data_IF_342235000583
#
_entry.id   IF_342235000583
#
_cell.length_a   1.000
_cell.length_b   1.000
_cell.length_c   1.000
_cell.angle_alpha   90.00
_cell.angle_beta   90.00
_cell.angle_gamma   90.00
#
_symmetry.space_group_name_H-M   'P 1'
#
loop_
_entity.id
_entity.type
_entity.pdbx_description
1 polymer ?
#
# COMPACT_ATOMS: atom_id res chain seq x y z
N UNK A 1 13.49 21.69 0.61
CA UNK A 1 13.18 20.30 0.32
C UNK A 1 11.87 20.22 0.87
N UNK A 2 11.29 19.70 -0.21
CA UNK A 2 9.99 19.59 -0.52
C UNK A 2 9.30 17.67 -0.25
N UNK A 3 8.96 17.52 0.69
CA UNK A 3 8.27 16.23 1.20
C UNK A 3 7.25 15.73 -0.26
N UNK A 4 7.49 14.61 -1.07
CA UNK A 4 6.89 14.19 -1.92
C UNK A 4 6.41 12.61 -1.68
N UNK A 5 6.76 12.60 -0.35
CA UNK A 5 6.02 10.68 0.73
C UNK A 5 4.59 11.24 0.72
N UNK A 6 3.95 12.66 0.87
CA UNK A 6 2.54 12.58 0.88
C UNK A 6 1.81 12.26 0.27
N UNK A 7 2.44 12.77 -1.44
CA UNK A 7 1.06 11.88 -1.84
C UNK A 7 0.42 10.35 -2.15
N UNK A 8 1.89 9.39 -2.18
CA UNK A 8 1.49 8.20 -2.22
C UNK A 8 0.45 8.15 -1.25
N UNK A 9 1.00 8.41 0.03
CA UNK A 9 0.20 8.07 1.66
C UNK A 9 -1.39 8.65 1.44
N UNK A 10 -1.55 9.57 0.72
CA UNK A 10 -2.72 10.02 0.66
C UNK A 10 -3.80 9.02 -0.85
N UNK A 11 -2.65 8.59 -1.45
CA UNK A 11 -4.08 7.69 -2.33
C UNK A 11 -3.99 6.21 -2.06
N UNK A 12 -2.95 5.96 -0.69
CA UNK A 12 -3.33 4.95 0.03
C UNK A 12 -3.76 5.28 1.76
N UNK A 13 -4.59 6.11 1.87
CA UNK A 13 -5.19 5.86 3.12
C UNK A 13 -4.94 6.14 4.19
N UNK A 14 -4.08 7.33 4.83
CA UNK A 14 -3.74 7.64 6.16
C UNK A 14 -4.97 7.43 7.03
N UNK A 15 -4.75 6.58 8.07
CA UNK A 15 -5.55 6.70 9.34
C UNK A 15 -4.79 6.98 10.11
N UNK A 16 -4.85 8.05 11.05
CA UNK A 16 -4.21 8.59 12.24
C UNK A 16 -5.53 7.80 13.56
N UNK A 17 -4.74 7.12 14.12
CA UNK A 17 -5.39 7.08 14.98
C UNK A 17 -5.23 7.27 16.75
N UNK A 18 -5.58 8.25 16.94
CA UNK A 18 -5.63 9.14 18.11
C UNK A 18 -6.70 8.14 19.29
N UNK A 19 -6.41 7.46 19.58
CA UNK A 19 -7.53 6.99 20.60
C UNK A 19 -6.36 7.10 22.35
N UNK A 20 -6.65 8.34 23.49
CA UNK A 20 -6.08 8.47 24.45
C UNK A 20 -6.57 7.64 24.79
N UNK A 21 -5.54 7.07 25.93
CA UNK A 21 -5.15 6.03 26.92
C UNK A 21 -6.38 6.69 28.19
N UNK A 22 -7.03 5.89 28.78
CA UNK A 22 -7.18 5.52 29.98
C UNK A 22 -7.89 4.56 30.87
N UNK A 23 -7.43 3.50 30.94
CA UNK A 23 -8.15 2.62 31.85
C UNK A 23 -6.85 1.61 32.58
N UNK A 24 -6.82 2.15 34.27
CA UNK A 24 -6.06 1.91 34.62
C UNK A 24 -5.93 0.36 35.04
N UNK A 25 -4.90 -0.51 35.11
CA UNK A 25 -4.83 -2.12 35.87
C UNK A 25 -3.71 -1.95 36.79
N UNK A 26 -3.67 -2.00 37.64
CA UNK A 26 -2.48 -2.79 38.88
C UNK A 26 -2.62 -4.26 38.34
N UNK A 27 -1.56 -5.30 39.13
CA UNK A 27 -0.91 -5.92 38.11
C UNK A 27 -0.54 -7.78 38.32
N UNK A 28 -1.01 -8.19 37.97
CA UNK A 28 0.00 -9.42 37.64
C UNK A 28 -0.43 -10.63 36.21
N UNK A 29 0.59 -10.90 35.60
CA UNK A 29 0.19 -11.76 34.51
C UNK A 29 2.12 -12.64 35.03
N UNK A 30 1.32 -14.08 34.93
CA UNK A 30 2.88 -14.99 35.12
C UNK A 30 3.26 -14.94 33.48
N UNK A 31 4.86 -14.66 33.10
CA UNK A 31 5.39 -15.25 32.91
C UNK A 31 4.95 -16.50 32.24
N UNK A 32 4.93 -15.90 30.80
CA UNK A 32 4.57 -17.10 29.58
C UNK A 32 6.16 -17.50 28.96
N UNK A 33 7.02 -18.53 28.96
CA UNK A 33 7.77 -18.69 28.57
C UNK A 33 7.93 -19.07 26.92
N UNK A 34 8.78 -18.16 26.33
CA UNK A 34 9.42 -18.46 24.79
C UNK A 34 9.12 -20.22 24.74
N UNK A 35 8.70 -20.72 24.03
CA UNK A 35 9.27 -22.05 23.58
C UNK A 35 8.55 -22.05 22.07
N UNK A 36 9.74 -22.38 21.05
CA UNK A 36 9.33 -22.90 20.10
C UNK A 36 8.58 -23.70 19.80
N UNK A 37 7.50 -23.96 18.88
CA UNK A 37 6.14 -25.12 19.61
C UNK A 37 5.12 -24.44 18.54
N UNK A 38 4.88 -25.51 17.65
CA UNK A 38 3.47 -25.80 17.08
C UNK A 38 2.43 -25.22 17.71
N UNK A 39 2.00 -24.02 16.98
CA UNK A 39 0.94 -22.96 17.06
C UNK A 39 -0.53 -23.61 18.12
N UNK A 40 -1.03 -23.74 19.33
CA UNK A 40 -1.96 -24.21 20.12
C UNK A 40 -2.74 -24.10 19.43
N UNK A 41 -3.14 -24.97 18.73
CA UNK A 41 -4.48 -25.33 17.75
C UNK A 41 -6.17 -25.30 18.55
N UNK A 42 -6.14 -25.46 19.44
CA UNK A 42 -7.52 -25.78 20.44
C UNK A 42 -7.20 -23.92 21.16
N UNK A 43 -6.39 -23.39 20.81
CA UNK A 43 -6.32 -22.01 21.38
C UNK A 43 -7.50 -21.00 20.13
N UNK A 44 -7.32 -21.11 18.80
CA UNK A 44 -7.28 -20.38 17.93
C UNK A 44 -8.49 -20.47 17.83
N UNK A 45 -8.99 -18.64 16.86
CA UNK A 45 -10.44 -18.84 16.64
C UNK A 45 -10.22 -19.36 15.02
N UNK A 46 -11.39 -19.29 14.61
CA UNK A 46 -11.78 -19.70 13.55
C UNK A 46 -11.04 -18.97 12.20
N UNK A 47 -10.79 -17.91 12.02
CA UNK A 47 -9.88 -16.88 11.51
C UNK A 47 -8.33 -17.18 11.78
N UNK A 48 -8.18 -17.25 12.59
CA UNK A 48 -6.48 -17.61 12.69
C UNK A 48 -6.20 -19.49 12.30
N UNK A 49 -6.83 -20.06 12.28
CA UNK A 49 -7.30 -21.61 12.02
C UNK A 49 -7.09 -21.61 10.72
N UNK A 50 -7.88 -20.88 9.93
CA UNK A 50 -7.77 -20.72 8.37
C UNK A 50 -6.86 -20.09 7.44
N UNK A 51 -6.54 -19.11 8.42
CA UNK A 51 -4.85 -18.37 8.10
C UNK A 51 -3.84 -19.85 8.14
N UNK A 52 -3.45 -20.56 9.52
CA UNK A 52 -2.69 -21.61 9.41
C UNK A 52 -2.84 -22.48 8.37
N UNK A 53 -4.20 -22.91 8.52
CA UNK A 53 -4.20 -23.69 7.14
C UNK A 53 -3.37 -23.74 5.43
N UNK A 54 -3.73 -21.92 5.31
CA UNK A 54 -3.68 -21.48 3.86
C UNK A 54 -1.97 -21.57 4.07
N UNK A 55 -1.16 -21.21 5.29
CA UNK A 55 0.07 -21.34 5.37
C UNK A 55 0.33 -22.48 5.44
N UNK A 56 0.02 -23.66 6.05
CA UNK A 56 0.36 -24.85 5.87
C UNK A 56 0.33 -25.44 4.57
N UNK A 57 -0.38 -24.99 3.48
CA UNK A 57 -0.75 -25.70 2.53
C UNK A 57 0.02 -25.05 1.26
N UNK A 58 0.95 -23.97 2.00
CA UNK A 58 2.48 -23.58 0.97
C UNK A 58 1.27 -22.39 0.40
N UNK A 59 0.47 -21.76 0.44
CA UNK A 59 -0.30 -20.49 0.01
C UNK A 59 0.15 -19.18 0.30
N UNK A 60 0.12 -18.47 -0.82
CA UNK A 60 0.76 -17.07 0.19
C UNK A 60 -0.58 -16.39 0.77
N UNK A 61 0.02 -16.19 1.66
CA UNK A 61 -0.77 -15.18 2.95
C UNK A 61 -0.32 -13.93 3.39
N UNK A 62 -1.18 -12.46 3.10
CA UNK A 62 -0.54 -11.48 3.19
C UNK A 62 -1.94 -10.73 4.46
N UNK A 63 -1.29 -10.10 5.50
CA UNK A 63 -2.23 -9.82 6.67
C UNK A 63 -2.10 -10.04 7.67
N UNK A 64 -3.50 -9.68 8.60
CA UNK A 64 -3.10 -10.01 9.78
C UNK A 64 -4.63 -10.93 10.43
N UNK A 65 -3.93 -12.41 10.99
CA UNK A 65 -5.13 -13.23 11.31
C UNK A 65 -5.75 -13.01 12.48
N UNK A 66 -5.40 -11.87 13.35
CA UNK A 66 -6.41 -11.97 14.25
C UNK A 66 -7.66 -10.63 13.49
N UNK A 67 -6.82 -10.14 12.16
CA UNK A 67 -8.25 -9.02 11.99
C UNK A 67 -8.90 -9.21 10.46
N UNK A 68 -7.80 -9.44 9.73
CA UNK A 68 -8.13 -9.59 8.07
C UNK A 68 -6.96 -9.93 7.18
N UNK A 69 -6.70 -11.24 6.71
CA UNK A 69 -5.79 -11.44 5.93
C UNK A 69 -6.23 -11.82 4.01
N UNK A 70 -5.41 -11.90 3.22
CA UNK A 70 -5.90 -11.95 1.38
C UNK A 70 -4.95 -13.34 1.55
N UNK A 71 -5.69 -13.98 0.27
CA UNK A 71 -5.23 -14.78 -0.17
C UNK A 71 -5.24 -14.92 -1.61
N UNK A 72 -4.12 -15.20 -2.48
CA UNK A 72 -4.62 -15.09 -3.87
C UNK A 72 -4.72 -16.15 -4.33
N UNK A 73 -6.40 -16.57 -4.98
CA UNK A 73 -6.49 -18.25 -5.89
C UNK A 73 -5.85 -17.89 -7.14
N UNK A 74 -4.71 -18.45 -7.45
CA UNK A 74 -4.21 -18.42 -8.81
C UNK A 74 -4.99 -19.08 -10.20
N UNK A 75 -5.50 -20.19 -9.62
CA UNK A 75 -6.66 -20.74 -10.36
C UNK A 75 -7.70 -20.42 -11.42
N UNK A 76 -8.33 -19.19 -10.09
CA UNK A 76 -9.50 -18.44 -10.85
C UNK A 76 -8.88 -16.82 -10.56
N UNK A 77 -8.22 -16.45 -10.77
CA UNK A 77 -7.38 -15.12 -10.84
C UNK A 77 -8.05 -14.23 -9.68
N UNK A 78 -8.89 -14.45 -8.75
CA UNK A 78 -9.07 -13.95 -7.86
C UNK A 78 -8.24 -13.73 -6.04
N UNK A 79 -8.77 -12.66 -5.53
CA UNK A 79 -7.93 -12.09 -4.66
C UNK A 79 -9.52 -12.35 -3.36
N UNK A 80 -9.22 -13.91 -2.31
CA UNK A 80 -10.27 -14.09 -1.36
C UNK A 80 -9.42 -13.21 -0.25
N UNK A 81 -10.33 -12.36 0.17
CA UNK A 81 -10.03 -11.25 1.86
C UNK A 81 -11.07 -11.99 2.75
N UNK A 82 -10.43 -12.98 3.71
CA UNK A 82 -11.02 -13.24 4.78
C UNK A 82 -11.10 -12.03 6.48
N UNK A 83 -12.03 -12.12 6.72
CA UNK A 83 -12.15 -10.38 7.79
C UNK A 83 -13.02 -10.70 8.71
N UNK A 84 -12.39 -10.77 10.06
CA UNK A 84 -13.59 -10.88 11.15
C UNK A 84 -14.88 -9.95 11.44
N UNK A 85 -14.20 -8.37 10.15
CA UNK A 85 -15.39 -7.34 10.06
C UNK A 85 -15.13 -7.14 8.92
N UNK A 86 -16.11 -5.99 8.34
CA UNK A 86 -15.87 -5.41 7.06
C UNK A 86 -15.54 -4.34 7.19
N UNK A 87 -15.13 -3.73 8.41
CA UNK A 87 -14.01 -2.45 8.80
C UNK A 87 -12.56 -2.42 8.39
N UNK A 88 -12.38 -3.91 8.53
CA UNK A 88 -10.87 -4.13 8.49
C UNK A 88 -10.36 -4.46 6.83
N UNK A 89 -10.79 -3.74 6.10
CA UNK A 89 -10.72 -4.34 4.30
C UNK A 89 -11.68 -2.94 3.78
N UNK A 90 -10.82 -2.64 3.08
CA UNK A 90 -11.19 -1.66 2.14
C UNK A 90 -10.74 -1.67 0.66
N UNK A 91 -11.99 -1.73 -0.33
CA UNK A 91 -12.12 -2.37 -1.32
C UNK A 91 -11.82 -1.02 -2.13
N UNK A 92 -10.50 -0.38 -3.28
CA UNK A 92 -10.52 0.99 -3.45
C UNK A 92 -10.58 0.33 -5.07
N UNK A 93 -11.65 0.65 -6.47
CA UNK A 93 -11.81 0.45 -7.78
C UNK A 93 -10.87 1.07 -8.13
N UNK A 94 -10.04 1.13 -9.28
CA UNK A 94 -9.20 1.83 -9.83
C UNK A 94 -9.52 2.71 -10.86
N UNK A 95 -10.90 2.91 -11.25
CA UNK A 95 -11.69 3.45 -12.36
C UNK A 95 -11.59 4.69 -12.19
N UNK A 96 -12.23 5.08 -10.64
CA UNK A 96 -12.34 6.57 -10.55
C UNK A 96 -11.87 6.71 -9.61
N UNK A 97 -11.92 6.35 -8.01
CA UNK A 97 -11.54 7.33 -6.85
C UNK A 97 -9.97 7.02 -7.25
N UNK A 98 -8.75 6.24 -7.42
CA UNK A 98 -7.66 6.24 -7.97
C UNK A 98 -7.19 7.65 -9.22
N UNK A 99 -8.22 7.46 -9.83
CA UNK A 99 -8.00 8.20 -11.19
C UNK A 99 -8.29 10.14 -10.79
N UNK A 100 -8.86 10.06 -10.38
CA UNK A 100 -9.57 11.72 -9.22
C UNK A 100 -8.33 11.64 -8.23
N UNK A 101 -7.79 11.17 -7.29
CA UNK A 101 -7.00 10.91 -6.15
C UNK A 101 -5.07 11.23 -7.08
N UNK A 102 -5.01 10.75 -8.20
CA UNK A 102 -4.01 10.66 -8.87
C UNK A 102 -3.93 12.42 -9.66
N UNK A 103 -5.05 13.15 -9.86
CA UNK A 103 -5.06 14.23 -10.80
C UNK A 103 -5.24 15.03 -9.58
N UNK A 104 -5.82 15.55 -8.75
CA UNK A 104 -5.52 16.23 -7.41
C UNK A 104 -4.15 16.34 -6.75
N UNK A 105 -3.44 14.86 -6.72
CA UNK A 105 -1.84 14.94 -6.51
C UNK A 105 -1.02 15.49 -7.33
N UNK A 106 -1.23 15.41 -8.62
CA UNK A 106 -0.81 15.78 -9.57
C UNK A 106 -0.62 17.32 -9.44
N UNK A 107 -1.78 18.10 -9.84
CA UNK A 107 -2.00 19.22 -9.59
C UNK A 107 -1.84 19.90 -8.23
N UNK A 108 -2.08 19.19 -7.37
CA UNK A 108 -1.22 19.91 -5.96
C UNK A 108 0.47 20.38 -6.07
N UNK A 109 0.89 19.00 -7.18
CA UNK A 109 2.53 18.80 -6.92
C UNK A 109 3.14 19.98 -8.13
N UNK A 110 1.57 20.61 -8.81
CA UNK A 110 2.28 21.97 -9.97
C UNK A 110 1.94 21.66 -11.12
N UNK A 111 1.05 20.53 -11.63
CA UNK A 111 1.16 19.73 -13.06
C UNK A 111 0.30 20.81 -13.75
N UNK A 112 0.29 21.20 -14.53
CA UNK A 112 -0.14 21.53 -16.00
C UNK A 112 -0.67 20.25 -16.72
N UNK A 113 -1.77 21.21 -17.51
CA UNK A 113 -2.35 19.80 -18.23
C UNK A 113 -2.86 20.78 -19.98
N UNK A 114 -2.71 19.71 -20.79
CA UNK A 114 -2.89 20.17 -22.03
C UNK A 114 -3.86 19.34 -23.08
N UNK A 115 -4.57 19.24 -23.76
CA UNK A 115 -5.14 18.71 -24.81
C UNK A 115 -5.00 18.90 -26.31
N UNK A 116 -4.69 17.25 -26.97
CA UNK A 116 -3.76 17.48 -28.11
C UNK A 116 -4.83 16.22 -28.93
N UNK A 117 -5.99 16.55 -29.60
CA UNK A 117 -6.76 15.71 -30.16
C UNK A 117 -7.49 14.95 -28.90
N UNK A 118 -7.38 13.53 -29.06
CA UNK A 118 -8.01 12.97 -28.18
C UNK A 118 -7.34 12.13 -26.68
N UNK A 119 -5.91 12.68 -26.57
CA UNK A 119 -5.00 12.76 -26.07
C UNK A 119 -4.64 13.95 -24.42
N UNK A 120 -4.82 13.44 -23.48
CA UNK A 120 -4.75 14.56 -22.62
C UNK A 120 -2.88 14.49 -22.09
N UNK A 121 -2.43 15.34 -22.22
CA UNK A 121 -0.79 15.59 -22.35
C UNK A 121 -0.51 16.30 -20.57
N UNK A 122 -0.31 15.73 -19.43
CA UNK A 122 0.13 16.22 -18.22
C UNK A 122 1.88 16.63 -18.24
N UNK A 123 2.15 17.86 -18.07
CA UNK A 123 3.46 18.10 -17.81
C UNK A 123 3.52 18.10 -16.45
N UNK A 124 4.66 17.51 -15.76
CA UNK A 124 4.76 17.64 -14.16
C UNK A 124 6.30 17.81 -14.08
N UNK A 125 6.98 19.40 -13.69
CA UNK A 125 8.06 19.34 -13.20
C UNK A 125 8.82 19.04 -14.94
N UNK A 126 9.74 18.41 -15.00
CA UNK A 126 10.65 17.80 -15.94
C UNK A 126 10.28 16.54 -16.33
N UNK A 127 9.42 15.78 -16.01
CA UNK A 127 8.66 14.60 -17.13
C UNK A 127 6.86 15.25 -17.39
N UNK A 128 7.09 14.71 -19.10
CA UNK A 128 5.43 14.73 -19.24
C UNK A 128 5.15 13.30 -19.80
N UNK A 129 3.70 13.00 -20.06
CA UNK A 129 2.74 11.78 -20.15
C UNK A 129 2.07 12.09 -20.86
N UNK A 130 1.31 11.26 -21.89
CA UNK A 130 -0.29 11.38 -22.15
C UNK A 130 -0.91 10.38 -21.76
N UNK A 131 -1.97 10.35 -21.84
CA UNK A 131 -3.24 9.70 -21.00
C UNK A 131 -4.71 10.03 -22.42
N UNK A 132 -5.70 9.17 -21.61
CA UNK A 132 -6.64 9.41 -22.25
C UNK A 132 -7.54 10.58 -21.75
N UNK A 133 -7.30 10.22 -20.70
CA UNK A 133 -8.05 11.24 -19.12
C UNK A 133 -7.42 11.85 -18.96
N UNK A 134 -7.59 12.87 -18.13
CA UNK A 134 -6.89 13.62 -17.01
C UNK A 134 -6.16 12.72 -16.06
N UNK A 135 -6.64 11.65 -15.34
CA UNK A 135 -6.17 11.28 -14.50
C UNK A 135 -5.83 10.37 -14.69
N UNK A 136 -5.31 9.22 -15.92
CA UNK A 136 -4.37 9.03 -17.06
C UNK A 136 -2.79 9.34 -17.04
N UNK A 137 -2.75 10.31 -17.80
CA UNK A 137 -2.20 11.46 -17.82
C UNK A 137 -1.25 11.71 -16.77
N UNK A 138 -2.25 12.24 -15.43
CA UNK A 138 -1.56 12.33 -13.97
C UNK A 138 -0.59 11.59 -13.57
N UNK A 139 -1.31 10.15 -13.55
CA UNK A 139 -1.02 8.88 -12.94
C UNK A 139 0.39 8.68 -13.76
N UNK A 140 0.17 8.40 -15.11
CA UNK A 140 1.62 8.33 -15.65
C UNK A 140 2.27 9.55 -15.42
N UNK A 141 2.39 10.85 -15.95
CA UNK A 141 3.42 11.75 -14.95
C UNK A 141 3.97 11.46 -13.75
N UNK A 142 3.31 11.50 -12.64
CA UNK A 142 3.47 11.01 -11.77
C UNK A 142 4.55 10.01 -11.00
N UNK A 143 4.40 8.62 -11.87
CA UNK A 143 4.72 7.62 -11.74
C UNK A 143 6.28 7.98 -12.88
N UNK A 144 6.17 8.56 -14.03
CA UNK A 144 7.22 8.56 -14.82
C UNK A 144 8.44 9.50 -13.53
N UNK A 145 7.98 10.64 -13.03
CA UNK A 145 8.70 11.63 -11.81
C UNK A 145 9.03 10.69 -10.90
N UNK A 146 8.36 10.16 -10.32
CA UNK A 146 9.11 9.01 -9.20
C UNK A 146 9.86 8.17 -9.29
N UNK A 147 10.01 7.37 -10.79
CA UNK A 147 11.14 7.06 -11.00
C UNK A 147 12.78 7.94 -11.87
N UNK A 148 12.22 8.67 -12.16
CA UNK A 148 13.50 9.95 -12.87
C UNK A 148 13.91 10.26 -11.50
N UNK A 149 13.11 10.57 -10.22
CA UNK A 149 13.78 11.13 -8.97
C UNK A 149 13.82 10.19 -7.90
N UNK A 150 13.90 8.50 -8.18
CA UNK A 150 14.42 7.69 -7.11
C UNK A 150 15.94 7.96 -7.30
N UNK A 151 17.06 8.30 -6.04
CA UNK A 151 18.47 7.80 -6.28
C UNK A 151 18.74 6.44 -6.92
N UNK A 152 19.62 6.76 -7.79
CA UNK A 152 20.03 5.48 -8.48
C UNK A 152 21.24 4.86 -7.57
N UNK A 153 20.87 4.27 -6.72
CA UNK A 153 22.17 3.23 -5.51
C UNK A 153 22.87 2.44 -6.62
N UNK A 154 23.87 3.16 -6.69
CA UNK A 154 25.41 2.71 -7.20
C UNK A 154 25.62 3.55 -8.40
N UNK A 155 26.60 4.57 -7.93
CA UNK A 155 27.47 4.27 -9.07
C UNK A 155 29.08 5.71 -8.12
N UNK A 156 29.10 5.25 -7.00
CA UNK A 156 30.61 5.61 -6.29
C UNK A 156 31.41 4.66 -6.65
N UNK A 157 32.12 4.33 -7.30
CA UNK A 157 33.89 4.19 -7.65
C UNK A 157 34.38 4.27 -8.93
N UNK A 158 35.35 5.55 -9.41
CA UNK A 158 35.95 5.37 -9.88
C UNK A 158 37.20 6.57 -9.30
N UNK A 159 37.77 5.67 -8.88
CA UNK A 159 38.97 5.98 -8.34
C UNK A 159 40.25 7.27 -9.13
N UNK A 160 39.71 8.18 -8.21
CA UNK A 160 41.09 9.33 -8.14
C UNK A 160 42.62 8.77 -7.64
N UNK A 161 42.76 8.13 -8.36
CA UNK A 161 44.74 8.16 -8.37
C UNK A 161 45.63 8.46 -9.75
N UNK A 162 46.08 9.69 -9.73
CA UNK A 162 47.32 9.90 -9.67
C UNK A 162 47.88 11.11 -9.60
#
# INVERSE_FOLDING_TARGET
MGQVNTGLKALMGSYDSNVASVVQANPQAPMRSVTDGAPDIDGLTTLELLYQLCKSEGTEVVGNPERAFAVYDASQGILNVYSKNTEFVHMVSHETRTMLAALECAQTSGASFMVCDEEVICVLKNVTASGKTYGDAALRALAKYQLATRPKHGDENATTSA
#
